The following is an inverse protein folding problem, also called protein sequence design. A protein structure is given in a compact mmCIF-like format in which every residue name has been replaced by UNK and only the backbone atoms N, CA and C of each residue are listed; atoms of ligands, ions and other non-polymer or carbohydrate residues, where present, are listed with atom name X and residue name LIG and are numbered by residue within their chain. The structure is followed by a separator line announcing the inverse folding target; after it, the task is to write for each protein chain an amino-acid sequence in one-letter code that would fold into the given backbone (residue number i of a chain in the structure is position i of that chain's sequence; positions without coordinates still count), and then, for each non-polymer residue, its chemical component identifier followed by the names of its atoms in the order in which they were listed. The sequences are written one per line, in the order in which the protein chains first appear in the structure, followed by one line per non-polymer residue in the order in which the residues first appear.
data_IF_111721759233
#
_entry.id   IF_111721759233
#
_cell.length_a   1.000
_cell.length_b   1.000
_cell.length_c   1.000
_cell.angle_alpha   90.00
_cell.angle_beta   90.00
_cell.angle_gamma   90.00
#
_symmetry.space_group_name_H-M   'P 1'
#
loop_
_entity.id
_entity.type
_entity.pdbx_description
1 polymer ?
#
# COMPACT_ATOMS: atom_id res chain seq x y z
N UNK A 1 -52.19 56.99 7.17
CA UNK A 1 -51.19 56.65 7.94
C UNK A 1 -50.70 55.52 8.75
N UNK A 2 -51.60 55.49 9.40
CA UNK A 2 -50.88 54.40 10.23
C UNK A 2 -51.24 52.71 10.28
N UNK A 3 -52.06 52.64 9.18
CA UNK A 3 -52.33 51.17 8.21
C UNK A 3 -50.91 50.93 7.11
N UNK A 4 -50.08 51.92 6.15
CA UNK A 4 -49.52 52.28 5.95
C UNK A 4 -47.86 51.57 6.48
N UNK A 5 -47.77 52.18 8.19
CA UNK A 5 -46.59 51.99 8.67
C UNK A 5 -46.66 50.83 9.43
N UNK A 6 -47.57 49.91 9.81
CA UNK A 6 -47.90 48.61 9.87
C UNK A 6 -47.05 47.66 8.56
N UNK A 7 -48.24 48.04 7.52
CA UNK A 7 -47.91 47.23 6.41
C UNK A 7 -46.21 46.87 6.12
N UNK A 8 -45.50 47.79 6.21
CA UNK A 8 -44.33 48.29 5.97
C UNK A 8 -43.14 47.42 6.57
N UNK A 9 -43.39 47.53 8.18
CA UNK A 9 -42.64 46.53 9.45
C UNK A 9 -43.02 45.63 9.10
N UNK A 10 -44.15 44.48 8.46
CA UNK A 10 -44.23 43.41 8.33
C UNK A 10 -43.65 42.92 7.36
N UNK A 11 -43.54 43.94 6.20
CA UNK A 11 -42.72 43.59 4.74
C UNK A 11 -41.16 43.63 4.98
N UNK A 12 -40.51 44.67 6.29
CA UNK A 12 -39.19 43.99 6.86
C UNK A 12 -38.91 43.27 7.40
N UNK A 13 -39.48 42.39 8.59
CA UNK A 13 -39.68 41.58 8.77
C UNK A 13 -39.82 40.41 8.79
N UNK A 14 -40.01 39.97 7.17
CA UNK A 14 -40.35 39.08 6.37
C UNK A 14 -38.90 39.08 5.75
N UNK A 15 -38.55 39.81 5.24
CA UNK A 15 -37.40 40.13 4.58
C UNK A 15 -36.46 39.69 5.10
N UNK A 16 -35.74 40.12 6.32
CA UNK A 16 -35.11 39.77 7.61
C UNK A 16 -35.06 38.46 7.63
N UNK A 17 -35.99 37.31 7.83
CA UNK A 17 -36.39 35.89 7.90
C UNK A 17 -36.14 35.20 6.88
N UNK A 18 -36.40 35.54 6.03
CA UNK A 18 -35.67 34.98 4.74
C UNK A 18 -34.34 34.93 4.33
N UNK A 19 -33.81 36.28 4.83
CA UNK A 19 -32.08 36.17 4.35
C UNK A 19 -31.63 35.46 5.33
N UNK A 20 -31.98 35.68 6.89
CA UNK A 20 -31.42 35.06 7.82
C UNK A 20 -31.43 33.38 7.89
N UNK A 21 -32.40 32.77 7.07
CA UNK A 21 -32.37 31.23 6.47
C UNK A 21 -31.81 31.06 5.39
N UNK A 22 -31.50 31.54 4.68
CA UNK A 22 -30.57 31.73 3.39
C UNK A 22 -29.29 31.35 3.91
N UNK A 23 -28.60 31.90 4.80
CA UNK A 23 -26.89 32.22 5.08
C UNK A 23 -27.05 31.42 6.21
N UNK A 24 -27.66 30.46 6.83
CA UNK A 24 -27.51 29.25 7.73
C UNK A 24 -27.14 28.14 7.21
N UNK A 25 -27.85 28.10 5.97
CA UNK A 25 -27.60 26.93 5.22
C UNK A 25 -26.39 26.77 4.23
N UNK A 26 -25.80 27.85 4.08
CA UNK A 26 -24.31 28.11 3.21
C UNK A 26 -23.47 27.77 4.17
N UNK A 27 -23.34 27.48 5.22
CA UNK A 27 -22.00 27.35 6.07
C UNK A 27 -21.51 25.89 6.53
N UNK A 28 -22.29 24.85 6.28
CA UNK A 28 -22.78 23.17 6.02
C UNK A 28 -21.87 22.72 5.47
N UNK A 29 -20.90 23.23 4.37
CA UNK A 29 -20.36 22.50 3.02
C UNK A 29 -19.06 22.35 3.65
N UNK A 30 -18.95 21.55 4.63
CA UNK A 30 -18.10 20.91 5.55
C UNK A 30 -16.72 20.30 4.68
N UNK A 31 -15.72 21.79 4.70
CA UNK A 31 -14.41 21.28 3.70
C UNK A 31 -14.01 19.52 4.10
N UNK A 32 -14.63 18.65 3.54
CA UNK A 32 -13.89 17.09 4.09
C UNK A 32 -12.90 17.43 3.39
N UNK A 33 -11.46 17.46 4.44
CA UNK A 33 -10.16 17.44 4.01
C UNK A 33 -9.78 16.14 3.24
N UNK A 34 -9.81 15.55 2.30
CA UNK A 34 -9.26 14.96 1.25
C UNK A 34 -8.13 14.71 1.70
N UNK A 35 -7.91 13.43 2.57
CA UNK A 35 -5.83 13.53 3.02
C UNK A 35 -5.64 12.12 1.82
N UNK A 36 -4.64 12.31 0.76
CA UNK A 36 -4.32 11.12 -0.08
C UNK A 36 -3.29 10.22 0.33
N UNK A 37 -4.02 9.04 0.50
CA UNK A 37 -3.06 8.24 1.30
C UNK A 37 -1.43 8.47 1.23
N UNK A 38 -0.57 7.98 2.36
CA UNK A 38 0.47 7.73 2.36
C UNK A 38 1.09 6.20 2.66
N UNK A 39 1.52 5.59 1.35
CA UNK A 39 1.72 4.39 1.45
C UNK A 39 3.53 3.93 1.78
N UNK A 40 4.16 3.72 1.98
CA UNK A 40 5.50 3.31 2.49
C UNK A 40 5.28 1.50 2.02
N UNK A 41 6.71 1.99 1.00
CA UNK A 41 7.17 0.51 0.22
C UNK A 41 8.39 0.28 0.69
N UNK A 42 8.79 -0.68 1.25
CA UNK A 42 10.16 -1.11 1.90
C UNK A 42 10.34 -2.55 0.98
N UNK A 43 11.12 -1.96 0.09
CA UNK A 43 12.44 -3.33 -0.69
C UNK A 43 13.01 -3.96 0.66
N UNK A 44 12.91 -5.37 0.61
CA UNK A 44 13.78 -5.77 1.50
C UNK A 44 14.75 -6.21 0.73
N UNK A 45 16.17 -6.29 1.99
CA UNK A 45 17.45 -6.56 1.80
C UNK A 45 18.18 -5.19 0.96
N UNK A 46 18.73 -5.49 0.99
CA UNK A 46 19.72 -4.69 -0.31
C UNK A 46 21.16 -4.30 0.64
N UNK A 47 22.27 -4.09 -0.03
CA UNK A 47 24.08 -3.67 -0.10
C UNK A 47 24.30 -5.10 0.09
N UNK A 48 24.87 -5.03 1.48
CA UNK A 48 25.44 -6.63 1.65
C UNK A 48 24.58 -7.34 2.07
N UNK A 49 23.07 -7.56 2.12
CA UNK A 49 22.30 -8.54 2.52
C UNK A 49 21.63 -8.86 0.80
N UNK A 50 21.89 -9.72 0.22
CA UNK A 50 21.32 -9.53 -1.30
C UNK A 50 20.04 -10.63 -0.95
N UNK A 51 19.41 -11.15 0.13
CA UNK A 51 18.15 -12.10 0.18
C UNK A 51 18.64 -13.40 -0.23
N UNK A 52 17.35 -14.18 -0.95
CA UNK A 52 17.55 -15.33 -1.44
C UNK A 52 18.32 -15.35 -2.87
N UNK A 53 18.89 -15.86 -2.97
CA UNK A 53 19.67 -16.42 -4.64
C UNK A 53 18.75 -17.26 -5.31
N UNK A 54 18.59 -16.87 -6.52
CA UNK A 54 18.01 -17.44 -8.09
C UNK A 54 18.46 -18.91 -8.27
N UNK A 55 18.01 -19.62 -8.00
CA UNK A 55 18.52 -20.99 -8.25
C UNK A 55 19.16 -21.74 -9.71
N UNK A 56 18.46 -20.92 -11.21
CA UNK A 56 18.94 -21.15 -12.11
C UNK A 56 19.81 -19.77 -12.24
N UNK A 57 19.88 -18.80 -11.90
CA UNK A 57 20.54 -17.75 -12.48
C UNK A 57 21.87 -16.76 -11.80
N UNK A 58 21.07 -17.13 -10.45
CA UNK A 58 22.37 -16.38 -9.40
C UNK A 58 21.58 -15.34 -9.02
N UNK A 59 20.67 -14.61 -9.88
CA UNK A 59 19.87 -13.64 -9.53
C UNK A 59 19.97 -13.24 -8.21
N UNK A 60 19.87 -11.88 -7.55
CA UNK A 60 19.93 -11.76 -5.72
C UNK A 60 18.07 -11.24 -5.52
N UNK A 61 17.60 -11.40 -4.50
CA UNK A 61 16.36 -11.03 -4.26
C UNK A 61 16.55 -9.48 -4.15
N UNK A 62 17.14 -8.72 -3.75
CA UNK A 62 17.48 -7.35 -3.50
C UNK A 62 16.79 -6.37 -4.57
N UNK A 63 17.78 -7.30 -5.71
CA UNK A 63 17.54 -6.55 -6.71
C UNK A 63 16.17 -6.29 -7.71
N UNK A 64 15.20 -7.69 -7.45
CA UNK A 64 14.39 -8.01 -7.79
C UNK A 64 13.35 -7.27 -6.84
N UNK A 65 13.64 -7.27 -5.90
CA UNK A 65 13.05 -6.25 -4.82
C UNK A 65 12.72 -4.67 -4.81
N UNK A 66 13.76 -4.31 -5.37
CA UNK A 66 14.20 -3.10 -5.84
C UNK A 66 13.42 -2.74 -7.11
N UNK A 67 13.52 -3.71 -7.64
CA UNK A 67 12.50 -3.67 -9.55
C UNK A 67 11.69 -2.98 -9.00
N UNK A 68 10.86 -4.12 -8.55
CA UNK A 68 9.38 -4.54 -8.40
C UNK A 68 8.48 -3.12 -7.32
N UNK A 69 9.42 -2.97 -6.45
CA UNK A 69 9.20 -1.42 -6.06
C UNK A 69 9.18 -0.39 -6.79
N UNK A 70 10.07 -0.40 -7.51
CA UNK A 70 10.69 0.99 -8.29
C UNK A 70 9.14 0.94 -8.86
N UNK A 71 8.35 -0.04 -9.81
CA UNK A 71 7.31 0.34 -10.56
C UNK A 71 6.01 -0.14 -9.66
N UNK A 72 6.08 -0.55 -8.93
CA UNK A 72 4.78 -0.34 -7.28
C UNK A 72 4.67 1.08 -7.07
N UNK A 73 5.44 1.95 -7.11
CA UNK A 73 5.37 3.14 -6.88
C UNK A 73 5.15 3.85 -7.53
N UNK A 74 5.29 3.97 -8.77
CA UNK A 74 5.11 4.31 -10.22
C UNK A 74 3.35 4.28 -10.75
N UNK A 75 3.22 3.00 -10.42
CA UNK A 75 1.91 2.67 -10.53
C UNK A 75 0.55 3.61 -9.07
N UNK A 76 1.33 3.68 -8.14
CA UNK A 76 0.31 3.99 -6.73
C UNK A 76 0.48 5.43 -7.44
N UNK A 77 1.18 6.00 -7.24
CA UNK A 77 1.44 7.39 -7.76
C UNK A 77 0.55 7.81 -9.18
N UNK A 78 0.76 6.84 -9.78
CA UNK A 78 -0.33 7.23 -10.98
C UNK A 78 -1.68 7.37 -10.49
N UNK A 79 -1.88 6.29 -9.68
CA UNK A 79 -3.20 6.11 -9.43
C UNK A 79 -3.60 6.97 -8.10
N UNK A 80 -2.72 8.26 -7.97
CA UNK A 80 -3.40 9.60 -6.56
C UNK A 80 -2.74 9.07 -5.14
N UNK A 81 -1.77 8.51 -5.27
CA UNK A 81 -1.17 7.65 -3.63
C UNK A 81 0.23 8.57 -3.55
N UNK A 82 0.61 9.11 -2.71
CA UNK A 82 1.61 9.65 -2.32
C UNK A 82 2.45 8.23 -1.53
N UNK A 83 3.94 7.98 -2.29
CA UNK A 83 4.80 6.97 -1.98
C UNK A 83 5.83 7.17 -1.69
N UNK A 84 6.36 6.80 -0.55
CA UNK A 84 7.60 6.82 -0.36
C UNK A 84 8.45 5.52 0.14
N UNK A 85 9.60 5.49 -0.15
CA UNK A 85 10.45 3.93 -0.30
C UNK A 85 11.39 3.99 0.65
N UNK A 86 11.30 3.20 1.73
CA UNK A 86 12.85 2.84 2.81
C UNK A 86 14.05 2.87 1.84
N UNK A 87 14.30 2.33 0.89
CA UNK A 87 15.33 2.85 -0.32
C UNK A 87 15.35 2.91 -1.52
N UNK A 88 16.24 3.75 -2.17
CA UNK A 88 15.66 3.30 -3.78
C UNK A 88 17.20 3.37 -4.67
N UNK A 89 17.51 2.79 -4.08
CA UNK A 89 19.01 1.83 -4.59
C UNK A 89 19.21 0.59 -3.79
N UNK A 90 20.34 0.05 -4.04
CA UNK A 90 21.08 -1.15 -3.82
C UNK A 90 21.81 -1.20 -2.97
N UNK A 91 21.38 -0.30 -1.39
CA UNK A 91 22.36 -0.29 -0.50
C UNK A 91 21.41 -0.90 1.53
N UNK A 92 22.35 -0.98 2.26
CA UNK A 92 21.85 -1.42 3.05
C UNK A 92 21.94 0.10 3.91
N UNK A 93 20.56 -0.25 5.01
CA UNK A 93 20.13 1.61 5.73
C UNK A 93 21.19 1.33 6.90
N UNK A 94 22.15 0.22 7.18
CA UNK A 94 23.01 0.23 8.55
C UNK A 94 23.84 -0.80 7.71
N UNK A 95 25.11 -0.61 8.93
CA UNK A 95 26.69 -1.66 8.66
C UNK A 95 25.94 -3.05 8.99
N UNK A 96 25.00 -3.62 9.60
CA UNK A 96 24.68 -4.57 10.43
C UNK A 96 22.83 -5.38 9.73
N UNK A 97 22.62 -6.27 9.57
CA UNK A 97 21.35 -6.97 9.70
C UNK A 97 20.60 -6.63 10.50
N UNK A 98 20.95 -6.66 11.68
CA UNK A 98 19.87 -5.81 12.76
C UNK A 98 19.52 -4.48 12.91
N UNK A 99 20.87 -3.80 12.97
CA UNK A 99 20.88 -2.44 12.74
C UNK A 99 19.71 -1.76 11.17
N UNK A 100 19.97 -2.46 10.18
CA UNK A 100 19.05 -2.28 8.92
C UNK A 100 18.08 -2.49 9.36
N UNK A 101 17.36 -3.75 9.94
CA UNK A 101 16.50 -3.64 10.36
C UNK A 101 15.41 -2.71 10.92
N UNK A 102 16.31 -2.53 12.16
CA UNK A 102 16.13 -1.08 13.04
C UNK A 102 15.80 0.12 12.18
N UNK A 103 16.77 0.64 11.29
CA UNK A 103 16.30 1.84 10.64
C UNK A 103 14.81 1.69 9.54
N UNK A 104 15.21 0.41 8.89
CA UNK A 104 13.54 0.50 8.62
C UNK A 104 12.61 0.39 9.23
N UNK A 105 12.48 -0.47 10.35
CA UNK A 105 11.51 -0.02 11.24
C UNK A 105 11.30 1.39 11.57
N UNK A 106 12.18 2.36 12.27
CA UNK A 106 12.57 3.88 12.63
C UNK A 106 11.86 4.61 11.07
N UNK A 107 12.18 4.69 10.18
CA UNK A 107 11.82 5.08 9.00
C UNK A 107 10.34 4.77 9.10
N UNK A 108 9.87 3.61 8.95
CA UNK A 108 8.27 3.42 8.88
C UNK A 108 7.67 3.77 10.13
N UNK A 109 7.72 3.52 11.27
CA UNK A 109 7.32 4.29 12.26
C UNK A 109 7.06 6.02 12.19
N UNK A 110 7.72 6.28 11.74
CA UNK A 110 8.46 8.21 11.70
C UNK A 110 7.52 8.59 10.41
N UNK A 111 6.76 7.28 9.40
CA UNK A 111 6.51 8.23 8.17
C UNK A 111 4.99 8.65 8.30
N UNK A 112 4.35 7.85 9.09
CA UNK A 112 2.89 8.44 9.10
C UNK A 112 2.01 7.59 8.00
N UNK A 113 2.60 6.72 7.57
CA UNK A 113 2.15 6.26 6.74
C UNK A 113 0.93 5.56 7.13
N UNK A 114 -0.48 5.43 5.95
CA UNK A 114 -1.54 4.84 6.40
C UNK A 114 -1.42 2.76 5.90
N UNK A 115 -0.49 2.32 4.85
CA UNK A 115 -0.06 1.47 4.63
C UNK A 115 1.52 1.36 4.12
N UNK A 116 2.10 -0.25 5.12
CA UNK A 116 3.29 -0.44 4.44
C UNK A 116 3.54 -1.79 3.69
N UNK A 117 4.18 -1.65 2.59
CA UNK A 117 4.30 -2.70 1.80
C UNK A 117 5.58 -3.34 1.65
N UNK A 118 6.01 -4.30 2.40
CA UNK A 118 7.29 -5.02 2.50
C UNK A 118 7.82 -5.85 1.05
N UNK A 119 8.11 -5.64 -0.32
CA UNK A 119 8.57 -6.58 -0.88
C UNK A 119 9.95 -7.21 -1.00
N UNK A 120 9.54 -8.46 -1.04
CA UNK A 120 10.27 -9.65 -1.26
C UNK A 120 9.88 -10.96 -1.99
N UNK A 121 11.11 -11.52 -2.32
CA UNK A 121 10.35 -13.26 -3.17
C UNK A 121 10.87 -14.33 -2.04
N UNK A 122 10.40 -15.07 -1.96
CA UNK A 122 10.00 -16.51 -1.18
C UNK A 122 11.52 -17.21 -1.46
N UNK A 123 11.75 -18.33 -1.13
CA UNK A 123 12.63 -19.51 -1.28
C UNK A 123 12.62 -20.68 -0.56
N UNK A 124 12.45 -22.05 -1.14
CA UNK A 124 12.29 -23.08 -0.47
C UNK A 124 13.17 -24.07 -0.99
N UNK A 125 13.63 -25.06 -0.49
CA UNK A 125 14.73 -26.42 -0.67
C UNK A 125 13.85 -27.20 -1.69
N UNK A 126 12.78 -27.14 -1.32
CA UNK A 126 11.54 -27.91 -2.43
C UNK A 126 11.18 -26.93 -3.82
N UNK A 127 12.17 -27.17 -4.77
CA UNK A 127 12.17 -26.41 -5.71
C UNK A 127 10.55 -26.19 -6.96
N UNK A 128 9.50 -27.58 -6.06
CA UNK A 128 8.17 -27.09 -6.89
C UNK A 128 7.11 -26.44 -5.88
N UNK A 129 8.07 -25.68 -5.11
CA UNK A 129 7.46 -24.48 -4.01
C UNK A 129 6.77 -23.23 -5.06
N UNK A 130 5.22 -22.65 -5.15
CA UNK A 130 5.50 -21.86 -6.10
C UNK A 130 3.92 -21.16 -5.48
N UNK A 131 3.66 -20.07 -5.96
CA UNK A 131 2.60 -19.28 -6.17
C UNK A 131 3.03 -18.04 -4.51
N UNK A 132 2.88 -16.94 -5.18
CA UNK A 132 2.99 -15.97 -4.06
C UNK A 132 2.13 -15.97 -2.68
N UNK A 133 2.76 -15.28 -1.83
CA UNK A 133 1.92 -14.89 -0.51
C UNK A 133 1.93 -13.90 -0.17
N UNK A 134 1.07 -13.32 0.98
CA UNK A 134 0.99 -11.83 1.21
C UNK A 134 0.35 -12.19 2.66
N UNK A 135 1.67 -11.48 4.31
CA UNK A 135 1.62 -11.73 5.00
C UNK A 135 1.30 -10.68 5.72
N UNK A 136 0.03 -10.70 7.23
CA UNK A 136 -0.02 -9.93 7.71
C UNK A 136 0.09 -10.19 9.30
N UNK A 137 -0.11 -9.14 9.83
CA UNK A 137 0.20 -9.38 11.27
C UNK A 137 -1.30 -10.05 12.18
N UNK A 138 -1.76 -10.70 12.75
CA UNK A 138 -2.69 -11.93 12.96
C UNK A 138 -4.00 -11.12 13.65
N UNK A 139 -3.26 -9.65 14.26
CA UNK A 139 -4.38 -8.64 15.11
C UNK A 139 -4.94 -7.55 14.10
N UNK A 140 -4.19 -7.35 13.09
CA UNK A 140 -4.84 -6.48 11.98
C UNK A 140 -6.13 -6.88 11.28
N UNK A 141 -6.96 -6.83 11.25
CA UNK A 141 -8.36 -6.74 11.05
C UNK A 141 -7.85 -5.85 9.14
N UNK A 142 -7.45 -4.94 9.49
CA UNK A 142 -7.43 -3.60 7.99
C UNK A 142 -6.32 -4.62 7.34
N UNK A 143 -5.26 -4.93 8.34
CA UNK A 143 -4.16 -5.96 7.18
C UNK A 143 -4.75 -7.33 6.43
N UNK A 144 -5.67 -7.67 7.42
CA UNK A 144 -6.21 -9.51 6.92
C UNK A 144 -6.69 -8.93 5.50
N UNK A 145 -7.52 -7.85 5.44
CA UNK A 145 -8.72 -7.21 4.37
C UNK A 145 -8.07 -6.98 2.86
N UNK A 146 -6.45 -6.12 3.08
CA UNK A 146 -5.87 -5.38 2.44
C UNK A 146 -4.61 -6.79 1.64
N UNK A 147 -4.27 -7.51 2.64
CA UNK A 147 -3.75 -8.87 2.24
C UNK A 147 -4.62 -9.68 1.26
N UNK A 148 -5.84 -10.23 1.37
CA UNK A 148 -6.38 -10.73 0.97
C UNK A 148 -6.85 -10.61 -0.40
N UNK A 149 -7.09 -8.98 -0.80
CA UNK A 149 -7.38 -8.41 -1.92
C UNK A 149 -5.76 -8.36 -2.66
N UNK A 150 -5.09 -8.28 -2.70
CA UNK A 150 -3.33 -8.37 -2.83
C UNK A 150 -3.21 -9.73 -3.52
N UNK A 151 -3.42 -10.96 -2.18
CA UNK A 151 -2.90 -11.82 -2.28
C UNK A 151 -3.97 -12.46 -3.34
N UNK A 152 -5.19 -12.75 -3.48
CA UNK A 152 -5.93 -12.59 -4.84
C UNK A 152 -5.69 -12.33 -6.65
N UNK A 153 -5.20 -10.87 -6.49
CA UNK A 153 -4.88 -10.30 -7.76
C UNK A 153 -3.44 -11.23 -7.82
N UNK A 154 -2.82 -11.62 -7.20
CA UNK A 154 -1.55 -11.79 -7.19
C UNK A 154 -1.56 -13.49 -7.85
N UNK A 155 -2.71 -14.54 -6.98
CA UNK A 155 -2.81 -15.50 -8.14
C UNK A 155 -3.58 -15.40 -9.04
N UNK A 156 -4.20 -14.77 -9.36
CA UNK A 156 -4.76 -14.32 -10.98
C UNK A 156 -3.42 -14.04 -11.85
N UNK A 157 -2.80 -13.41 -11.20
CA UNK A 157 -1.43 -12.93 -11.94
C UNK A 157 -0.26 -13.97 -12.46
N UNK A 158 0.15 -14.61 -11.41
CA UNK A 158 1.21 -15.68 -11.45
C UNK A 158 0.49 -17.00 -12.35
N UNK A 159 -1.01 -17.13 -11.77
CA UNK A 159 -1.52 -18.29 -12.27
C UNK A 159 -0.72 -19.78 -11.60
N UNK A 160 -0.48 -19.74 -10.48
CA UNK A 160 0.14 -21.07 -10.05
C UNK A 160 -0.55 -22.23 -9.70
N UNK A 161 -0.23 -23.24 -9.60
CA UNK A 161 -1.10 -24.65 -9.18
C UNK A 161 -1.72 -24.23 -8.52
N UNK A 162 -1.29 -23.76 -7.67
CA UNK A 162 -2.09 -23.70 -6.10
C UNK A 162 -3.08 -21.92 -5.79
N UNK A 163 -3.91 -21.67 -6.04
CA UNK A 163 -4.44 -20.24 -5.29
C UNK A 163 -4.17 -20.27 -4.04
N UNK A 164 -3.59 -19.46 -3.39
CA UNK A 164 -2.98 -19.15 -1.58
C UNK A 164 -4.10 -18.07 -1.04
N UNK A 165 -4.23 -18.67 0.22
CA UNK A 165 -4.35 -17.29 1.10
C UNK A 165 -3.52 -16.59 1.71
N UNK A 166 -4.07 -15.52 2.20
CA UNK A 166 -3.33 -14.44 2.93
C UNK A 166 -2.82 -14.81 4.46
N UNK A 167 -1.81 -14.98 5.00
CA UNK A 167 -1.32 -15.74 5.88
C UNK A 167 -1.00 -14.81 7.28
N UNK A 168 -1.87 -15.64 8.08
CA UNK A 168 -1.73 -14.63 9.30
C UNK A 168 -0.30 -14.74 9.91
N UNK A 169 0.29 -14.05 10.61
CA UNK A 169 1.44 -14.00 11.23
C UNK A 169 1.92 -13.04 12.74
N UNK A 170 2.65 -13.84 13.83
CA UNK A 170 2.88 -13.07 15.20
C UNK A 170 4.22 -12.66 15.51
N UNK A 171 5.48 -13.21 14.71
CA UNK A 171 6.82 -13.26 14.97
C UNK A 171 7.38 -12.45 14.05
N UNK A 172 7.32 -12.25 12.84
CA UNK A 172 7.60 -11.56 12.05
C UNK A 172 8.01 -9.89 12.49
N UNK A 173 9.01 -9.47 12.63
CA UNK A 173 9.50 -8.11 12.76
C UNK A 173 9.26 -7.17 12.91
N UNK A 174 8.99 -7.25 11.32
CA UNK A 174 8.65 -6.00 10.62
C UNK A 174 7.06 -5.43 10.66
N UNK A 175 6.71 -6.68 10.80
CA UNK A 175 4.66 -6.35 10.74
C UNK A 175 4.15 -5.90 11.86
N UNK A 176 5.19 -5.21 13.35
CA UNK A 176 5.06 -4.88 14.54
C UNK A 176 5.28 -3.54 14.80
N UNK A 177 6.04 -3.00 13.49
CA UNK A 177 6.90 -1.82 13.65
C UNK A 177 6.05 -0.37 13.08
N UNK A 178 4.78 -0.35 13.83
CA UNK A 178 3.54 0.52 13.24
C UNK A 178 2.49 0.04 14.26
N UNK A 179 1.18 1.05 14.33
CA UNK A 179 -0.17 1.02 14.28
C UNK A 179 -0.95 0.73 12.71
N UNK A 180 -0.11 1.64 11.87
CA UNK A 180 -0.32 0.87 10.65
C UNK A 180 -1.03 -0.39 10.22
N UNK A 181 -1.66 -0.91 8.83
CA UNK A 181 -1.11 -2.26 8.43
C UNK A 181 0.05 -2.41 7.48
N UNK A 182 0.76 -3.13 8.10
CA UNK A 182 2.06 -3.63 7.27
C UNK A 182 1.96 -4.98 6.52
N UNK A 183 2.26 -5.02 5.54
CA UNK A 183 2.13 -6.30 4.85
C UNK A 183 3.53 -6.90 3.99
N UNK A 184 3.59 -8.02 4.67
CA UNK A 184 4.78 -8.68 3.49
C UNK A 184 4.79 -9.12 1.96
N UNK A 185 4.81 -8.74 1.44
CA UNK A 185 4.19 -9.29 -0.39
C UNK A 185 5.28 -10.14 -0.74
N UNK A 186 5.76 -11.67 -0.67
CA UNK A 186 6.59 -12.56 -1.04
C UNK A 186 5.85 -12.33 -2.56
N UNK A 187 6.45 -11.87 -3.68
CA UNK A 187 5.78 -11.77 -4.78
C UNK A 187 5.94 -12.92 -6.03
N UNK A 188 6.81 -14.00 -5.27
CA UNK A 188 6.96 -15.77 -5.88
C UNK A 188 8.28 -16.24 -5.36
N UNK A 189 8.52 -17.58 -5.74
CA UNK A 189 9.30 -18.29 -5.14
C UNK A 189 11.04 -18.31 -5.94
N UNK A 190 11.82 -17.94 -6.02
CA UNK A 190 13.46 -17.39 -6.75
C UNK A 190 13.81 -19.36 -6.99
N UNK A 191 13.51 -20.11 -5.80
CA UNK A 191 13.70 -21.19 -6.20
C UNK A 191 12.97 -21.92 -7.50
N UNK A 192 11.79 -21.87 -8.01
CA UNK A 192 11.10 -22.08 -8.91
C UNK A 192 11.47 -21.62 -9.34
N UNK A 193 12.05 -22.77 -11.19
CA UNK A 193 12.34 -22.21 -12.19
C UNK A 193 11.55 -21.19 -13.10
N UNK A 194 10.29 -21.57 -13.19
CA UNK A 194 9.42 -20.93 -13.62
C UNK A 194 9.11 -19.26 -13.05
N UNK A 195 9.23 -19.31 -11.90
CA UNK A 195 8.86 -18.20 -10.92
C UNK A 195 10.11 -17.25 -11.26
N UNK A 196 11.33 -17.87 -11.35
CA UNK A 196 11.93 -16.83 -11.19
C UNK A 196 12.37 -16.38 -12.77
N UNK A 197 11.83 -16.47 -13.61
CA UNK A 197 12.33 -16.76 -15.04
C UNK A 197 10.69 -15.50 -15.03
N UNK A 198 9.69 -15.19 -14.09
CA UNK A 198 8.73 -14.46 -14.39
C UNK A 198 9.57 -12.98 -13.63
N UNK A 199 10.03 -13.39 -12.21
CA UNK A 199 10.63 -12.59 -11.54
C UNK A 199 11.81 -11.81 -11.96
N UNK A 200 12.16 -11.97 -13.12
CA UNK A 200 13.15 -11.52 -14.02
C UNK A 200 13.22 -11.10 -14.96
N UNK A 201 12.10 -11.24 -15.75
CA UNK A 201 11.41 -10.26 -17.07
C UNK A 201 10.82 -8.86 -16.27
N UNK A 202 11.00 -8.04 -17.29
CA UNK A 202 10.68 -6.47 -17.14
C UNK A 202 8.92 -6.78 -17.25
N UNK A 203 8.21 -7.56 -18.02
CA UNK A 203 6.66 -8.00 -17.80
C UNK A 203 6.38 -8.65 -16.91
N UNK A 204 7.31 -9.78 -16.43
CA UNK A 204 6.59 -10.14 -14.93
C UNK A 204 6.58 -9.36 -14.00
N UNK A 205 7.48 -8.81 -13.67
CA UNK A 205 7.44 -7.63 -12.50
C UNK A 205 6.66 -6.47 -12.32
N UNK A 206 6.50 -5.99 -13.70
CA UNK A 206 5.23 -5.25 -14.46
C UNK A 206 3.87 -5.97 -13.39
N UNK A 207 3.64 -6.76 -14.21
CA UNK A 207 2.14 -7.32 -13.98
C UNK A 207 2.01 -7.90 -12.44
N UNK A 208 3.22 -8.22 -11.81
CA UNK A 208 3.09 -8.19 -10.06
C UNK A 208 3.20 -6.95 -9.62
N UNK A 209 3.99 -5.65 -9.87
CA UNK A 209 3.61 -4.09 -9.44
C UNK A 209 1.77 -3.71 -9.95
N UNK A 210 1.21 -4.08 -10.80
CA UNK A 210 -0.13 -3.63 -11.30
C UNK A 210 -0.96 -4.77 -10.18
N UNK A 211 -0.62 -5.68 -10.15
CA UNK A 211 -1.51 -6.65 -9.74
C UNK A 211 -1.75 -6.54 -8.08
N UNK A 212 -0.40 -6.17 -7.27
CA UNK A 212 -0.32 -5.45 -5.59
C UNK A 212 -1.15 -4.20 -6.04
N UNK A 213 -0.73 -2.88 -6.58
CA UNK A 213 -1.47 -1.59 -6.95
C UNK A 213 -2.89 -2.03 -7.14
N UNK A 214 -3.52 -3.10 -7.75
CA UNK A 214 -5.06 -3.06 -8.13
C UNK A 214 -5.58 -3.64 -6.54
N UNK A 215 -4.87 -4.24 -5.49
CA UNK A 215 -5.18 -4.95 -4.47
C UNK A 215 -5.42 -3.48 -3.33
N UNK A 216 -4.09 -2.72 -3.27
CA UNK A 216 -4.67 -1.58 -2.61
C UNK A 216 -5.45 -0.91 -3.05
N UNK A 217 -5.95 -0.68 -4.44
CA UNK A 217 -6.81 0.29 -4.89
C UNK A 217 -8.22 -0.12 -4.30
N UNK A 218 -8.69 -1.44 -4.49
CA UNK A 218 -9.77 -2.09 -3.97
C UNK A 218 -10.26 -2.00 -2.44
N UNK A 219 -9.41 -1.80 -1.73
CA UNK A 219 -9.03 -2.01 -0.20
C UNK A 219 -8.78 -0.48 0.28
N UNK A 220 -8.12 0.88 -0.32
CA UNK A 220 -7.45 1.82 0.31
C UNK A 220 -7.66 3.21 -0.77
N UNK A 221 -8.97 3.34 -0.85
CA UNK A 221 -9.47 4.48 -2.06
C UNK A 221 -9.12 5.68 -2.03
N UNK A 222 -8.14 6.46 -3.42
CA UNK A 222 -8.11 7.35 -2.70
C UNK A 222 -9.15 7.86 -3.00
N UNK A 223 -9.77 9.01 -1.91
CA UNK A 223 -10.92 9.66 -1.57
C UNK A 223 -11.10 10.95 -2.28
N UNK A 224 -11.60 11.39 -3.48
CA UNK A 224 -11.75 12.40 -4.02
C UNK A 224 -11.86 12.18 -5.46
N UNK A 225 -11.17 11.57 -6.11
CA UNK A 225 -11.23 11.08 -7.72
C UNK A 225 -12.56 10.25 -7.91
N UNK A 226 -13.73 11.36 -8.60
CA UNK A 226 -14.50 10.81 -9.33
C UNK A 226 -14.09 10.50 -10.20
N UNK A 227 -14.88 8.90 -11.12
CA UNK A 227 -14.38 9.07 -12.24
C UNK A 227 -14.63 10.24 -13.19
#
# INVERSE_FOLDING_TARGET
MKRQKIAMLFCLGLLLAITGTATARSLAVQAQVYTTPLIVIDPGHGGFDPGAIGGDTQVKECEINLAISTLLKAELEQRGYRVVMTREKDEALADSKKGDMQARRDKIEQSGADLVLSIHQNSNPDRSANGAMVLYYKESEEGQRIAQAIQENLNNTLKSEKNRDAIAQTDKYILKSGKMPILIVECGFLSNSREEGILRSEEGRQALALAIAEGVCQTLPVTGTTP
#
